data_IF_139867585345
#
_entry.id   IF_139867585345
#
_cell.length_a   1.000
_cell.length_b   1.000
_cell.length_c   1.000
_cell.angle_alpha   90.00
_cell.angle_beta   90.00
_cell.angle_gamma   90.00
#
_symmetry.space_group_name_H-M   'P 1'
#
loop_
_entity.id
_entity.type
_entity.pdbx_description
1 polymer ?
#
# COMPACT_ATOMS: atom_id res chain seq x y z
N UNK A 1 -7.11 8.03 32.06
CA UNK A 1 -7.45 7.24 30.54
C UNK A 1 -7.95 7.68 29.92
N UNK A 2 -7.37 7.84 28.53
CA UNK A 2 -7.85 8.51 27.22
C UNK A 2 -8.50 7.29 26.67
N UNK A 3 -9.21 7.78 25.77
CA UNK A 3 -9.79 7.01 25.10
C UNK A 3 -8.85 6.79 23.67
N UNK A 4 -8.30 5.74 23.48
CA UNK A 4 -7.93 5.68 21.37
C UNK A 4 -8.57 5.01 20.43
N UNK A 5 -8.84 6.26 19.32
CA UNK A 5 -9.98 5.65 18.69
C UNK A 5 -9.22 5.74 16.93
N UNK A 6 -8.96 4.48 16.51
CA UNK A 6 -8.54 4.25 15.30
C UNK A 6 -9.70 4.37 13.88
N UNK A 7 -9.32 5.19 12.78
CA UNK A 7 -10.80 5.40 11.69
C UNK A 7 -9.89 5.56 10.79
N UNK A 8 -10.80 4.71 9.62
CA UNK A 8 -10.47 4.94 8.32
C UNK A 8 -12.11 5.39 7.68
N UNK A 9 -11.84 5.37 6.43
CA UNK A 9 -12.79 5.03 5.19
C UNK A 9 -12.27 5.53 3.47
N UNK A 10 -12.37 4.71 3.49
CA UNK A 10 -11.76 4.31 1.95
C UNK A 10 -12.88 3.45 0.94
N UNK A 11 -12.32 3.30 -0.36
CA UNK A 11 -13.24 2.88 -1.42
C UNK A 11 -12.42 2.63 -2.17
N UNK A 12 -12.16 1.23 -2.45
CA UNK A 12 -11.06 0.25 -3.88
C UNK A 12 -12.05 -0.06 -4.96
N UNK A 13 -11.57 0.24 -5.73
CA UNK A 13 -12.21 -0.98 -7.39
C UNK A 13 -11.83 -1.72 -7.29
N UNK A 14 -12.46 -2.96 -7.35
CA UNK A 14 -11.66 -4.35 -7.80
C UNK A 14 -12.71 -5.31 -8.33
N UNK A 15 -12.21 -6.73 -8.63
CA UNK A 15 -13.30 -7.11 -9.71
C UNK A 15 -14.46 -7.82 -8.54
N UNK A 16 -15.15 -8.06 -9.12
CA UNK A 16 -16.52 -9.03 -8.60
C UNK A 16 -15.92 -10.50 -7.54
N UNK A 17 -14.86 -11.09 -8.36
CA UNK A 17 -14.89 -12.59 -7.67
C UNK A 17 -13.71 -11.82 -6.19
N UNK A 18 -12.82 -11.19 -6.55
CA UNK A 18 -12.58 -10.51 -4.89
C UNK A 18 -13.31 -9.62 -4.20
N UNK A 19 -14.24 -9.32 -4.54
CA UNK A 19 -15.13 -8.58 -3.63
C UNK A 19 -16.09 -9.63 -2.84
N UNK A 20 -16.28 -10.71 -3.48
CA UNK A 20 -16.48 -11.53 -3.37
C UNK A 20 -16.23 -12.58 -1.55
N UNK A 21 -14.69 -12.72 -1.83
CA UNK A 21 -14.21 -13.44 -1.13
C UNK A 21 -13.92 -12.39 0.37
N UNK A 22 -14.55 -11.16 0.26
CA UNK A 22 -14.01 -10.81 1.49
C UNK A 22 -15.87 -10.86 1.93
N UNK A 23 -16.58 -10.81 1.13
CA UNK A 23 -17.94 -11.46 1.97
C UNK A 23 -17.87 -12.74 2.89
N UNK A 24 -16.91 -13.54 2.20
CA UNK A 24 -16.38 -15.42 2.72
C UNK A 24 -15.66 -14.81 3.86
N UNK A 25 -14.54 -13.89 3.96
CA UNK A 25 -13.60 -13.50 4.97
C UNK A 25 -14.64 -12.90 6.25
N UNK A 26 -15.49 -11.92 6.63
CA UNK A 26 -16.56 -11.42 6.86
C UNK A 26 -17.19 -12.58 7.65
N UNK A 27 -17.93 -13.78 7.09
CA UNK A 27 -18.62 -15.07 7.21
C UNK A 27 -17.34 -15.75 8.25
N UNK A 28 -16.20 -15.88 7.74
CA UNK A 28 -14.74 -16.85 8.73
C UNK A 28 -15.05 -16.21 9.43
N UNK A 29 -14.85 -14.67 10.35
CA UNK A 29 -14.77 -14.31 11.00
C UNK A 29 -16.26 -14.09 12.03
N UNK A 30 -16.97 -14.87 11.60
CA UNK A 30 -18.47 -14.94 12.40
C UNK A 30 -18.33 -15.88 13.14
N UNK A 31 -17.73 -17.02 12.32
CA UNK A 31 -17.84 -18.32 12.66
C UNK A 31 -16.70 -18.67 13.74
N UNK A 32 -15.23 -17.72 13.56
CA UNK A 32 -14.15 -17.86 14.59
C UNK A 32 -14.74 -17.03 15.99
N UNK A 33 -15.74 -16.11 15.97
CA UNK A 33 -16.37 -15.53 16.85
C UNK A 33 -17.24 -16.28 17.57
N UNK A 34 -17.91 -17.01 17.12
CA UNK A 34 -19.40 -17.81 17.96
C UNK A 34 -18.24 -18.77 18.55
N UNK A 35 -17.14 -19.20 17.94
CA UNK A 35 -16.43 -20.00 18.54
C UNK A 35 -17.42 -21.68 18.28
N UNK A 36 -16.72 -22.56 18.88
CA UNK A 36 -16.99 -24.06 18.56
C UNK A 36 -15.85 -25.00 18.93
N UNK A 37 -16.49 -26.35 19.10
CA UNK A 37 -15.49 -27.43 19.11
C UNK A 37 -14.74 -27.67 17.45
N UNK A 38 -13.74 -27.74 17.78
CA UNK A 38 -12.46 -28.03 16.55
C UNK A 38 -13.10 -28.91 15.38
N UNK A 39 -14.19 -29.96 15.43
CA UNK A 39 -14.80 -30.63 14.90
C UNK A 39 -15.80 -29.97 13.69
N UNK A 40 -16.42 -28.95 14.95
CA UNK A 40 -17.93 -28.10 14.38
C UNK A 40 -16.66 -27.07 13.17
N UNK A 41 -15.82 -26.44 13.34
CA UNK A 41 -14.99 -24.70 13.17
C UNK A 41 -14.67 -25.84 11.62
N UNK A 42 -13.85 -27.18 12.01
CA UNK A 42 -13.48 -27.89 10.62
C UNK A 42 -14.61 -27.79 9.46
N UNK A 43 -16.12 -28.30 9.83
CA UNK A 43 -16.88 -28.78 9.35
C UNK A 43 -17.21 -26.98 8.39
N UNK A 44 -17.37 -26.02 9.31
CA UNK A 44 -17.87 -24.51 9.10
C UNK A 44 -16.91 -24.07 7.86
N UNK A 45 -15.67 -24.62 8.18
CA UNK A 45 -14.82 -24.29 6.92
C UNK A 45 -14.80 -24.94 5.94
N UNK A 46 -14.72 -26.04 5.76
CA UNK A 46 -15.77 -26.56 4.46
C UNK A 46 -16.47 -26.55 3.85
N UNK A 47 -17.51 -25.66 4.43
CA UNK A 47 -18.48 -25.32 3.68
C UNK A 47 -18.74 -23.94 3.30
N UNK A 48 -17.06 -23.54 3.79
CA UNK A 48 -17.08 -21.79 3.13
C UNK A 48 -16.35 -22.47 1.18
N UNK A 49 -16.72 -20.89 0.67
CA UNK A 49 -16.38 -21.01 -0.85
C UNK A 49 -14.89 -21.56 -1.20
N UNK A 50 -15.06 -22.48 -2.28
CA UNK A 50 -13.81 -23.13 -2.58
C UNK A 50 -12.62 -22.26 -2.81
N UNK A 51 -12.96 -20.57 -3.67
CA UNK A 51 -12.51 -19.65 -4.02
C UNK A 51 -11.59 -19.20 -2.38
N UNK A 52 -12.31 -18.91 -1.24
CA UNK A 52 -12.01 -18.59 -0.13
C UNK A 52 -10.92 -19.43 0.37
N UNK A 53 -11.28 -21.17 0.23
CA UNK A 53 -10.45 -22.09 0.80
C UNK A 53 -8.83 -22.07 -0.46
N UNK A 54 -9.00 -21.63 -1.12
CA UNK A 54 -8.09 -22.00 -2.50
C UNK A 54 -7.05 -20.84 -2.21
N UNK A 55 -7.47 -19.44 -1.53
CA UNK A 55 -6.48 -18.41 -1.31
C UNK A 55 -6.17 -18.77 0.70
N UNK A 56 -6.16 -19.31 1.13
CA UNK A 56 -6.57 -19.55 2.91
C UNK A 56 -6.34 -21.06 3.46
N UNK A 57 -6.31 -21.93 2.91
CA UNK A 57 -5.98 -23.22 2.78
C UNK A 57 -5.52 -23.95 3.87
N UNK A 58 -6.31 -24.76 4.23
CA UNK A 58 -5.81 -25.30 6.07
C UNK A 58 -4.73 -25.18 6.67
N UNK A 59 -3.81 -24.87 7.59
CA UNK A 59 -2.57 -24.93 7.66
C UNK A 59 -2.79 -24.98 9.64
N UNK A 60 -2.02 -26.15 10.39
CA UNK A 60 -1.21 -26.06 11.38
C UNK A 60 -2.64 -26.67 11.87
N UNK A 61 -3.28 -26.32 13.30
CA UNK A 61 -4.22 -27.45 14.23
C UNK A 61 -5.79 -26.81 14.10
N UNK A 62 -5.81 -25.70 12.94
CA UNK A 62 -7.38 -25.57 12.87
C UNK A 62 -7.03 -25.05 11.27
N UNK A 63 -8.12 -25.81 10.82
CA UNK A 63 -8.82 -25.47 9.14
C UNK A 63 -8.41 -23.55 9.06
N UNK A 64 -8.63 -22.64 9.80
CA UNK A 64 -8.64 -21.83 9.51
C UNK A 64 -7.22 -20.79 9.84
N UNK A 65 -5.81 -21.77 9.92
CA UNK A 65 -4.57 -21.64 10.38
C UNK A 65 -4.22 -19.89 9.07
N UNK A 66 -4.13 -20.40 8.01
CA UNK A 66 -3.75 -19.48 6.97
C UNK A 66 -4.51 -17.86 6.92
N UNK A 67 -5.57 -18.49 7.34
CA UNK A 67 -6.54 -17.25 7.40
C UNK A 67 -5.94 -16.40 9.08
N UNK A 68 -6.77 -16.92 9.88
CA UNK A 68 -5.64 -16.30 11.08
C UNK A 68 -4.49 -15.73 11.58
N UNK A 69 -3.41 -16.15 10.52
CA UNK A 69 -2.13 -15.63 10.45
C UNK A 69 -2.26 -14.35 9.15
N UNK A 70 -3.41 -13.69 9.13
CA UNK A 70 -3.66 -11.99 8.62
C UNK A 70 -4.00 -11.13 9.55
N UNK A 71 -4.05 -12.06 10.85
CA UNK A 71 -4.75 -10.89 12.08
C UNK A 71 -3.62 -10.88 13.18
N UNK A 72 -3.18 -9.61 13.67
CA UNK A 72 -2.17 -9.76 14.46
C UNK A 72 -2.44 -10.61 16.00
N UNK A 73 -3.56 -10.41 16.39
CA UNK A 73 -4.13 -11.31 17.38
C UNK A 73 -5.23 -12.82 16.95
N UNK A 74 -4.61 -14.05 16.47
CA UNK A 74 -5.24 -15.19 15.71
C UNK A 74 -6.11 -15.10 17.74
N UNK A 75 -6.13 -14.77 18.41
CA UNK A 75 -7.11 -15.41 19.70
C UNK A 75 -8.42 -14.77 19.37
N UNK A 76 -8.43 -13.56 18.50
CA UNK A 76 -9.83 -13.08 18.29
C UNK A 76 -9.76 -12.05 17.16
N UNK A 77 -10.10 -13.29 16.32
CA UNK A 77 -10.27 -12.36 14.57
C UNK A 77 -11.23 -11.70 13.94
N UNK A 78 -10.95 -10.52 14.28
CA UNK A 78 -11.55 -9.21 13.66
C UNK A 78 -11.32 -8.62 12.72
N UNK A 79 -11.76 -8.16 11.59
CA UNK A 79 -11.69 -7.18 10.85
C UNK A 79 -11.54 -5.67 10.91
N UNK A 80 -12.49 -5.40 12.47
CA UNK A 80 -13.47 -4.36 13.29
C UNK A 80 -13.27 -2.99 12.24
N UNK A 81 -13.81 -3.37 10.70
CA UNK A 81 -14.85 -2.54 9.70
C UNK A 81 -15.63 -3.04 9.60
N UNK A 82 -16.53 -2.13 8.50
CA UNK A 82 -17.62 -2.47 8.14
C UNK A 82 -17.31 -2.43 6.04
N UNK A 83 -17.65 -3.44 5.78
CA UNK A 83 -17.02 -3.70 4.53
C UNK A 83 -18.86 -3.81 3.85
N UNK A 84 -18.83 -2.38 2.75
CA UNK A 84 -19.96 -2.25 1.74
C UNK A 84 -19.52 -2.52 0.31
N UNK A 85 -20.25 -3.24 -0.27
CA UNK A 85 -19.99 -3.81 -1.43
C UNK A 85 -20.93 -3.54 -2.63
N UNK A 86 -21.03 -2.61 -3.44
CA UNK A 86 -21.45 -2.30 -4.54
C UNK A 86 -20.99 -2.83 -6.10
N UNK A 87 -21.96 -3.63 -6.37
CA UNK A 87 -21.82 -4.01 -7.64
C UNK A 87 -21.87 -3.06 -9.00
N UNK A 88 -20.96 -3.05 -9.87
CA UNK A 88 -21.03 -2.38 -11.28
C UNK A 88 -21.75 -3.41 -12.19
N UNK A 89 -21.89 -2.70 -13.63
CA UNK A 89 -22.79 -3.38 -14.69
C UNK A 89 -21.66 -3.81 -15.10
N UNK A 90 -20.30 -3.64 -15.19
CA UNK A 90 -19.20 -4.45 -15.62
C UNK A 90 -18.16 -5.33 -15.17
N UNK A 91 -18.61 -6.05 -14.43
CA UNK A 91 -17.77 -7.54 -13.39
C UNK A 91 -16.98 -6.95 -12.53
N UNK A 92 -16.48 -5.32 -12.25
CA UNK A 92 -16.14 -4.42 -11.16
C UNK A 92 -16.77 -4.10 -10.22
N UNK A 93 -16.28 -4.24 -8.79
CA UNK A 93 -17.13 -4.22 -7.32
C UNK A 93 -16.49 -2.08 -7.23
N UNK A 94 -17.10 -1.55 -6.74
CA UNK A 94 -16.94 -0.97 -5.86
C UNK A 94 -17.05 -1.15 -4.19
N UNK A 95 -15.86 -1.31 -3.64
CA UNK A 95 -16.00 -2.15 -2.68
C UNK A 95 -15.27 -0.74 -1.21
N UNK A 96 -16.02 -0.52 -0.22
CA UNK A 96 -15.99 0.75 0.54
C UNK A 96 -15.60 -0.17 2.02
N UNK A 97 -14.60 0.62 2.67
CA UNK A 97 -14.29 0.37 4.28
C UNK A 97 -14.10 1.10 4.89
N UNK A 98 -14.64 1.33 5.78
CA UNK A 98 -15.20 2.37 7.10
C UNK A 98 -15.40 2.00 8.44
N UNK A 99 -14.86 2.51 9.54
CA UNK A 99 -14.81 2.20 11.01
C UNK A 99 -13.93 3.00 11.74
N UNK A 100 -14.32 2.83 13.34
CA UNK A 100 -13.83 3.80 14.02
C UNK A 100 -12.72 3.01 15.53
N UNK A 101 -12.58 1.90 15.28
CA UNK A 101 -12.02 1.29 15.60
C UNK A 101 -11.17 0.38 14.19
N UNK A 102 -10.69 0.77 13.40
CA UNK A 102 -10.65 0.26 12.19
C UNK A 102 -9.15 -0.56 12.16
N UNK A 103 -9.41 -2.12 11.52
CA UNK A 103 -8.31 -3.24 11.92
C UNK A 103 -6.80 -2.66 10.59
N UNK A 104 -6.18 -1.53 11.12
CA UNK A 104 -5.45 -1.47 9.97
C UNK A 104 -4.23 -2.43 9.28
N UNK A 105 -3.96 -3.24 10.00
CA UNK A 105 -2.96 -4.39 9.21
C UNK A 105 -4.15 -5.46 9.06
N UNK A 106 -5.32 -5.71 9.60
CA UNK A 106 -6.09 -7.03 8.89
C UNK A 106 -6.32 -6.90 7.75
N UNK A 107 -7.32 -5.42 7.60
CA UNK A 107 -7.29 -5.36 6.07
C UNK A 107 -6.28 -5.05 5.37
N UNK A 108 -5.28 -4.58 5.84
CA UNK A 108 -3.78 -4.48 4.90
C UNK A 108 -3.64 -5.99 4.24
N UNK A 109 -3.53 -7.29 5.56
CA UNK A 109 -2.90 -8.16 5.32
C UNK A 109 -4.25 -9.19 4.36
N UNK A 110 -5.75 -8.63 4.66
CA UNK A 110 -6.65 -9.27 3.80
C UNK A 110 -6.59 -9.21 2.09
N UNK A 111 -6.36 -7.65 2.03
CA UNK A 111 -6.30 -6.97 0.64
C UNK A 111 -5.17 -7.64 0.12
N UNK A 112 -4.16 -7.86 0.91
CA UNK A 112 -2.69 -8.43 0.12
C UNK A 112 -3.23 -9.66 -0.76
N UNK A 113 -3.63 -10.76 0.75
CA UNK A 113 -4.32 -12.14 0.22
C UNK A 113 -4.94 -12.56 -0.67
N UNK A 114 -5.72 -12.13 -0.45
CA UNK A 114 -7.46 -12.01 -1.52
C UNK A 114 -8.00 -11.33 -2.26
N UNK A 115 -7.42 -9.91 -2.63
CA UNK A 115 -7.74 -8.76 -3.45
C UNK A 115 -6.81 -8.81 -4.70
N UNK A 116 -6.47 -9.82 -5.20
CA UNK A 116 -5.25 -9.67 -5.99
C UNK A 116 -5.55 -8.39 -7.10
N UNK A 117 -6.47 -8.37 -7.67
CA UNK A 117 -6.97 -7.30 -8.79
C UNK A 117 -7.06 -6.05 -8.06
N UNK A 118 -7.24 -5.69 -7.01
CA UNK A 118 -6.95 -4.15 -5.90
C UNK A 118 -5.53 -3.93 -6.37
N UNK A 119 -4.22 -4.22 -6.61
CA UNK A 119 -2.98 -4.23 -6.32
C UNK A 119 -2.67 -3.88 -7.67
N UNK A 120 -1.82 -2.47 -7.65
CA UNK A 120 -1.35 -2.10 -6.01
C UNK A 120 -2.48 -1.00 -5.57
N UNK A 121 -2.93 -0.74 -4.49
CA UNK A 121 -3.53 -0.56 -4.11
C UNK A 121 -3.06 0.56 -2.23
N UNK A 122 -3.90 1.01 -1.58
CA UNK A 122 -3.33 1.72 -0.37
C UNK A 122 -4.64 3.03 0.25
N UNK A 123 -4.94 3.05 1.52
CA UNK A 123 -5.64 3.57 2.39
C UNK A 123 -5.01 4.27 2.84
N UNK A 124 -5.55 5.33 3.66
CA UNK A 124 -4.99 6.54 4.66
C UNK A 124 -6.00 5.92 6.01
N UNK A 125 -5.37 6.14 7.17
CA UNK A 125 -5.80 6.27 8.52
C UNK A 125 -6.09 7.25 9.08
N UNK A 126 -6.54 7.22 10.42
CA UNK A 126 -6.23 7.87 11.85
C UNK A 126 -6.36 7.89 12.85
N UNK A 127 -5.01 8.42 13.92
CA UNK A 127 -5.78 7.83 15.41
C UNK A 127 -5.74 9.12 15.61
N UNK A 128 -6.97 9.32 16.97
CA UNK A 128 -7.57 9.86 17.80
C UNK A 128 -7.44 9.77 18.93
N UNK A 129 -7.90 10.75 19.90
CA UNK A 129 -7.25 11.02 21.51
C UNK A 129 -8.80 11.58 21.89
N UNK A 130 -9.62 11.02 22.81
CA UNK A 130 -10.73 12.09 23.14
C UNK A 130 -10.37 13.20 24.32
N UNK A 131 -8.59 12.67 24.96
CA UNK A 131 -7.58 13.87 25.18
C UNK A 131 -7.11 14.48 24.13
N UNK A 132 -6.73 15.90 24.19
CA UNK A 132 -5.34 16.45 23.68
C UNK A 132 -4.21 16.39 24.45
N UNK A 133 -3.57 15.69 23.91
CA UNK A 133 -2.11 15.61 24.85
C UNK A 133 -1.05 15.67 23.42
N UNK A 134 0.13 16.06 23.52
CA UNK A 134 1.43 15.52 22.14
C UNK A 134 1.53 14.19 22.25
N UNK A 135 1.67 13.69 21.11
CA UNK A 135 1.82 12.48 20.34
C UNK A 135 0.73 11.80 20.56
N UNK A 136 -0.86 12.00 21.03
CA UNK A 136 -2.34 11.31 21.12
C UNK A 136 -2.49 11.30 19.88
N UNK A 137 -2.39 12.12 18.83
CA UNK A 137 -2.79 12.10 17.46
C UNK A 137 -1.98 11.59 16.50
N UNK A 138 -2.10 10.99 15.70
CA UNK A 138 -1.05 9.94 14.93
C UNK A 138 -2.76 9.85 13.61
N UNK A 139 -2.10 9.10 12.85
CA UNK A 139 -2.13 8.56 11.55
C UNK A 139 -1.15 7.91 10.53
N UNK A 140 -1.62 8.04 9.19
CA UNK A 140 -0.77 7.39 8.67
C UNK A 140 -1.73 7.28 7.32
N UNK A 141 -0.81 5.97 5.86
CA UNK A 141 -1.53 5.37 5.13
C UNK A 141 -0.42 4.12 5.15
N UNK A 142 -1.39 3.21 4.80
CA UNK A 142 -1.03 1.88 3.65
C UNK A 142 -0.64 1.80 2.53
N UNK A 143 0.21 1.15 2.05
CA UNK A 143 0.60 0.71 0.37
C UNK A 143 0.44 -0.56 0.69
N UNK A 144 -0.44 -1.52 -0.36
CA UNK A 144 -0.25 -3.12 -0.54
C UNK A 144 -0.02 -2.82 -1.90
N UNK A 145 1.23 -3.85 -1.95
CA UNK A 145 1.50 -4.36 -3.55
C UNK A 145 2.01 -6.01 -3.59
N UNK A 146 1.96 -6.64 -4.79
CA UNK A 146 2.22 -7.80 -4.67
C UNK A 146 3.47 -8.52 -3.85
N UNK A 147 4.07 -7.21 -3.45
CA UNK A 147 5.27 -7.83 -2.72
C UNK A 147 4.97 -7.70 -1.37
N UNK A 148 4.13 -7.27 -0.76
CA UNK A 148 3.91 -6.97 0.25
C UNK A 148 3.20 -5.33 0.94
N UNK A 149 3.31 -5.70 2.19
CA UNK A 149 1.82 -4.46 2.74
C UNK A 149 3.59 -3.44 3.62
N UNK A 150 3.35 -2.24 2.91
CA UNK A 150 4.37 -1.20 3.41
C UNK A 150 3.13 -0.19 4.51
N UNK A 151 3.54 0.23 5.69
CA UNK A 151 2.94 1.09 6.32
C UNK A 151 4.32 2.67 7.14
N UNK A 152 3.02 3.33 7.01
CA UNK A 152 3.92 4.26 6.69
C UNK A 152 2.81 5.51 8.05
N UNK A 153 3.46 5.87 9.28
CA UNK A 153 3.02 6.79 10.20
C UNK A 153 2.92 8.30 9.78
N UNK A 154 2.18 9.51 9.83
CA UNK A 154 2.26 10.72 9.53
C UNK A 154 4.14 11.31 9.93
N UNK A 155 4.40 10.48 11.18
CA UNK A 155 5.39 10.19 11.58
C UNK A 155 7.01 10.25 10.26
N UNK A 156 6.44 9.26 10.46
CA UNK A 156 7.49 8.55 9.41
C UNK A 156 7.71 9.34 8.12
N UNK A 157 6.45 10.24 7.50
CA UNK A 157 6.06 11.04 6.48
C UNK A 157 6.89 12.13 6.50
N UNK A 158 6.77 12.89 7.65
CA UNK A 158 7.20 14.28 8.75
C UNK A 158 8.75 14.02 8.39
N UNK A 159 9.23 12.87 9.01
CA UNK A 159 10.78 12.60 8.69
C UNK A 159 11.53 12.33 7.61
N UNK A 160 10.74 11.54 7.13
CA UNK A 160 11.27 11.53 5.69
C UNK A 160 11.29 12.96 4.76
N UNK A 161 10.40 13.77 5.23
CA UNK A 161 10.08 14.87 4.39
C UNK A 161 11.32 16.09 5.18
N UNK A 162 11.43 16.22 6.38
CA UNK A 162 12.62 16.82 6.93
C UNK A 162 14.26 16.47 6.28
N UNK A 163 14.49 15.05 6.51
CA UNK A 163 15.64 14.64 6.13
C UNK A 163 15.74 14.95 4.67
N UNK A 164 14.77 14.95 3.74
CA UNK A 164 14.68 15.24 2.32
C UNK A 164 15.06 16.77 2.53
N UNK A 165 14.93 17.87 2.99
CA UNK A 165 15.16 19.07 3.25
C UNK A 165 16.12 19.27 3.93
N UNK A 166 17.07 18.28 5.06
CA UNK A 166 18.27 18.73 5.63
C UNK A 166 19.19 18.03 4.78
N UNK A 167 19.21 16.88 3.89
CA UNK A 167 20.46 16.15 3.15
C UNK A 167 20.16 17.06 1.71
N UNK A 168 19.41 18.34 1.71
CA UNK A 168 19.99 18.89 0.20
C UNK A 168 18.96 18.03 -1.24
N UNK A 169 19.02 18.68 -1.72
CA UNK A 169 18.72 17.61 -3.09
C UNK A 169 19.30 17.09 -3.74
N UNK A 170 20.65 16.40 -2.55
CA UNK A 170 21.56 15.15 -3.03
C UNK A 170 21.20 13.68 -3.12
N UNK A 171 19.75 13.44 -2.58
CA UNK A 171 19.19 12.48 -1.94
C UNK A 171 18.25 11.79 -3.51
N UNK A 172 18.43 12.41 -5.28
CA UNK A 172 18.11 11.58 -5.73
C UNK A 172 16.60 11.44 -6.10
N UNK A 173 15.91 12.15 -4.90
CA UNK A 173 14.01 11.95 -5.10
C UNK A 173 13.37 13.46 -5.59
N UNK A 174 14.65 14.35 -5.28
CA UNK A 174 14.28 15.97 -5.82
C UNK A 174 15.44 16.23 -6.48
N UNK A 175 16.08 15.32 -7.41
CA UNK A 175 17.04 15.93 -8.49
C UNK A 175 16.75 15.96 -9.47
N UNK A 176 17.80 16.53 -10.73
CA UNK A 176 17.17 16.74 -11.95
C UNK A 176 18.26 15.74 -12.28
N UNK A 177 17.42 15.18 -13.58
CA UNK A 177 18.13 14.47 -14.80
C UNK A 177 18.34 15.38 -16.11
N UNK A 178 19.74 14.61 -16.73
CA UNK A 178 20.24 15.34 -18.13
C UNK A 178 18.96 14.47 -18.94
N UNK A 179 17.65 15.01 -19.55
CA UNK A 179 17.14 14.71 -20.75
C UNK A 179 18.32 15.24 -22.03
N UNK A 180 18.03 13.98 -22.74
CA UNK A 180 18.99 14.74 -24.50
C UNK A 180 17.80 14.38 -25.53
N UNK A 181 17.62 15.70 -25.92
CA UNK A 181 16.60 15.18 -27.42
C UNK A 181 17.77 14.65 -28.82
N UNK A 182 16.88 13.10 -28.92
CA UNK A 182 17.90 12.98 -30.71
C UNK A 182 16.94 14.02 -31.45
N UNK A 183 18.05 14.84 -32.09
CA UNK A 183 17.16 15.50 -33.65
C UNK A 183 17.22 14.76 -34.90
N UNK A 184 17.07 13.23 -34.36
CA UNK A 184 17.24 12.58 -35.96
C UNK A 184 15.66 11.17 -35.98
N UNK A 185 15.47 10.90 -34.56
CA UNK A 185 14.21 10.60 -33.90
C UNK A 185 13.14 11.32 -32.98
N UNK A 186 13.69 12.36 -33.11
CA UNK A 186 13.03 13.20 -31.80
C UNK A 186 12.89 12.22 -30.17
N UNK A 187 12.94 10.86 -30.11
CA UNK A 187 13.61 10.53 -28.84
C UNK A 187 14.28 10.93 -27.42
N UNK A 188 13.84 11.23 -26.36
CA UNK A 188 14.39 11.39 -25.38
C UNK A 188 15.16 10.35 -24.52
N UNK A 189 16.30 10.46 -24.96
CA UNK A 189 17.47 9.87 -23.58
C UNK A 189 17.84 10.32 -22.48
N UNK A 190 18.06 10.01 -21.61
CA UNK A 190 18.40 10.23 -20.29
C UNK A 190 20.25 9.80 -20.06
N UNK A 191 20.86 11.06 -19.56
CA UNK A 191 22.22 10.60 -19.14
C UNK A 191 23.20 10.00 -18.07
N UNK A 192 23.61 9.20 -18.01
CA UNK A 192 24.14 8.29 -17.41
C UNK A 192 26.21 8.57 -17.12
N UNK A 193 26.50 9.11 -15.87
CA UNK A 193 28.16 9.16 -16.03
C UNK A 193 28.73 7.98 -15.43
N UNK A 194 28.25 6.75 -15.20
CA UNK A 194 28.83 5.64 -15.03
C UNK A 194 29.00 4.68 -16.53
N UNK A 195 28.42 4.87 -17.25
CA UNK A 195 28.35 4.75 -18.72
C UNK A 195 28.99 5.46 -19.89
N UNK A 196 28.45 6.11 -19.64
CA UNK A 196 28.94 8.17 -20.60
C UNK A 196 27.97 7.38 -21.82
N UNK A 197 26.67 7.32 -21.03
CA UNK A 197 26.15 7.30 -22.43
C UNK A 197 24.56 7.42 -22.21
N UNK A 198 23.71 7.98 -23.23
CA UNK A 198 22.04 8.06 -23.38
C UNK A 198 21.54 6.91 -22.93
N UNK A 199 20.44 7.03 -22.21
CA UNK A 199 19.61 5.56 -21.88
C UNK A 199 18.24 5.78 -21.51
N UNK A 200 17.74 4.72 -21.08
CA UNK A 200 16.26 4.56 -19.79
C UNK A 200 16.52 5.67 -18.77
N UNK A 201 15.17 6.27 -18.17
CA UNK A 201 15.55 7.18 -17.18
C UNK A 201 15.73 6.82 -15.67
N UNK A 202 15.25 4.88 -15.78
CA UNK A 202 15.83 4.55 -14.93
C UNK A 202 17.37 4.12 -14.36
N UNK A 203 18.06 4.21 -15.64
CA UNK A 203 19.42 4.42 -15.53
C UNK A 203 20.13 5.57 -15.41
N UNK A 204 19.35 6.99 -15.41
CA UNK A 204 19.69 8.05 -15.41
C UNK A 204 20.73 8.71 -13.92
N UNK A 205 21.80 9.35 -14.18
CA UNK A 205 22.32 10.15 -13.02
C UNK A 205 21.87 11.14 -12.66
N UNK A 206 21.55 11.16 -11.67
CA UNK A 206 20.19 12.40 -10.95
C UNK A 206 21.48 13.15 -10.02
N UNK A 207 21.28 14.59 -10.28
CA UNK A 207 22.54 15.56 -9.94
C UNK A 207 21.28 16.71 -9.22
N UNK A 208 21.89 17.23 -8.06
CA UNK A 208 21.63 18.22 -7.31
C UNK A 208 21.17 19.40 -8.68
N UNK A 209 20.00 20.32 -8.33
CA UNK A 209 19.73 21.41 -8.99
C UNK A 209 20.59 22.63 -9.31
N UNK A 210 21.53 22.87 -8.09
CA UNK A 210 22.36 23.61 -8.28
C UNK A 210 23.69 23.03 -8.52
N UNK A 211 23.72 21.76 -8.95
CA UNK A 211 24.92 21.36 -9.73
C UNK A 211 25.05 21.09 -11.34
N UNK A 212 23.45 21.23 -11.67
CA UNK A 212 22.74 21.13 -12.86
C UNK A 212 22.94 22.62 -12.99
N UNK A 213 22.92 23.58 -12.23
CA UNK A 213 22.90 25.14 -12.73
C UNK A 213 23.99 25.90 -12.88
N UNK A 214 25.03 24.81 -12.38
CA UNK A 214 26.70 25.61 -12.59
C UNK A 214 27.46 24.13 -13.88
N UNK A 215 26.51 23.51 -14.02
CA UNK A 215 27.81 22.65 -15.21
C UNK A 215 27.48 23.02 -16.30
N UNK A 216 29.22 23.98 -16.07
CA UNK A 216 29.19 24.80 -18.02
C UNK A 216 29.74 24.11 -19.08
N UNK A 217 29.79 22.93 -18.71
CA UNK A 217 30.40 21.62 -20.13
C UNK A 217 29.60 20.87 -19.89
N UNK A 218 28.54 21.04 -20.77
CA UNK A 218 27.31 19.56 -20.83
C UNK A 218 27.87 19.25 -22.37
N UNK A 219 28.07 18.11 -22.90
CA UNK A 219 28.28 17.88 -23.74
C UNK A 219 27.32 17.65 -24.83
N UNK A 220 26.20 18.20 -24.61
CA UNK A 220 25.21 18.19 -25.99
C UNK A 220 24.76 19.71 -26.22
N UNK A 221 24.33 19.31 -27.39
CA UNK A 221 23.61 20.91 -28.06
C UNK A 221 22.16 21.19 -27.49
N UNK A 222 21.51 20.23 -27.16
CA UNK A 222 19.95 20.19 -26.93
C UNK A 222 19.62 19.54 -25.87
N UNK A 223 19.37 19.92 -24.57
CA UNK A 223 19.32 19.05 -23.57
C UNK A 223 18.39 20.02 -22.52
N UNK A 224 17.58 19.72 -21.37
CA UNK A 224 16.80 20.08 -20.98
C UNK A 224 16.91 19.17 -19.41
N UNK A 225 17.15 20.18 -18.58
CA UNK A 225 17.48 19.40 -17.11
C UNK A 225 15.78 18.95 -16.57
N UNK A 226 15.30 18.28 -16.27
CA UNK A 226 13.62 17.57 -15.85
C UNK A 226 13.98 17.20 -14.17
N UNK A 227 13.36 17.67 -13.64
CA UNK A 227 13.13 16.96 -12.29
C UNK A 227 12.60 16.04 -12.19
N UNK A 228 13.34 14.87 -11.53
CA UNK A 228 12.82 13.93 -11.25
C UNK A 228 11.34 13.60 -11.20
N UNK A 229 10.28 12.87 -11.42
CA UNK A 229 8.91 12.45 -10.82
C UNK A 229 9.12 12.14 -9.70
N UNK A 230 8.56 12.72 -8.36
CA UNK A 230 8.11 12.40 -7.40
C UNK A 230 8.08 10.79 -6.99
N UNK A 231 8.49 9.98 -6.58
CA UNK A 231 8.39 8.36 -6.18
C UNK A 231 7.73 9.06 -4.83
N UNK A 232 6.58 8.71 -4.85
CA UNK A 232 5.47 8.41 -3.71
C UNK A 232 5.85 6.95 -2.97
N UNK A 233 6.96 6.37 -3.76
CA UNK A 233 6.69 5.24 -3.00
C UNK A 233 8.10 5.16 -3.02
N UNK A 234 8.75 4.72 -2.27
CA UNK A 234 9.55 4.16 -1.34
C UNK A 234 9.32 3.27 0.11
#
# INVERSE_FOLDING_TARGET
MANTYTKAAFTILMSHADAMLLRVAEQACGILDTGGEDEDLARQYDALDPAFRAVFPPEGASKFGTFLAIFPDPGFPCLDCAIDIRSNDANDAQVTFSGEQFGVEQVANLLLAACKSALPCGFAWVSDCDRVRPGEFAGGCVVVTGDGVRFHSTQTILERALHRIEAGADSGVDGVVLAVRDPSSGDIGFWNDATQSLGLLCHASVYHPSRAASWENVPFEEFDWMALPQNLAA
#
